data_IF_355777865673
#
_entry.id   IF_355777865673
#
_cell.length_a   1.000
_cell.length_b   1.000
_cell.length_c   1.000
_cell.angle_alpha   90.00
_cell.angle_beta   90.00
_cell.angle_gamma   90.00
#
_symmetry.space_group_name_H-M   'P 1'
#
loop_
_entity.id
_entity.type
_entity.pdbx_description
1 polymer ?
#
# COMPACT_ATOMS: atom_id res chain seq x y z
N UNK A 1 0.30 32.87 43.61
CA UNK A 1 0.25 31.23 42.99
C UNK A 1 -1.06 30.54 43.19
N UNK A 2 -2.35 30.69 42.64
CA UNK A 2 -3.38 30.11 42.84
C UNK A 2 -3.70 29.26 41.84
N UNK A 3 -3.81 28.31 42.25
CA UNK A 3 -4.71 27.09 40.98
C UNK A 3 -5.74 27.30 41.29
N UNK A 4 -6.45 27.72 40.01
CA UNK A 4 -7.86 27.68 39.70
C UNK A 4 -7.90 25.94 39.52
N UNK A 5 -8.77 25.47 40.73
CA UNK A 5 -9.48 24.53 40.43
C UNK A 5 -11.05 24.73 39.50
N UNK A 6 -10.89 25.04 38.35
CA UNK A 6 -12.42 25.15 37.81
C UNK A 6 -12.44 23.30 37.76
N UNK A 7 -13.50 23.39 38.89
CA UNK A 7 -14.59 22.30 38.70
C UNK A 7 -15.73 22.46 36.95
N UNK A 8 -15.23 21.48 36.38
CA UNK A 8 -15.87 21.52 35.10
C UNK A 8 -17.48 21.44 35.49
N UNK A 9 -18.15 22.70 34.59
CA UNK A 9 -20.00 22.85 34.66
C UNK A 9 -20.03 21.73 34.20
N UNK A 10 -21.02 20.85 34.55
CA UNK A 10 -21.84 19.61 33.87
C UNK A 10 -22.53 20.17 32.69
N UNK A 11 -23.08 21.46 32.94
CA UNK A 11 -24.01 21.79 32.02
C UNK A 11 -23.38 22.42 30.52
N UNK A 12 -22.01 22.36 30.81
CA UNK A 12 -21.22 22.86 29.77
C UNK A 12 -20.10 21.38 29.04
N UNK A 13 -19.94 20.45 30.26
CA UNK A 13 -19.72 18.96 29.72
C UNK A 13 -20.09 17.87 29.17
N UNK A 14 -21.50 17.95 29.41
CA UNK A 14 -22.60 16.95 28.73
C UNK A 14 -22.78 17.09 28.01
N UNK A 15 -22.68 18.22 26.78
CA UNK A 15 -23.15 18.29 25.69
C UNK A 15 -21.58 18.35 24.56
N UNK A 16 -20.63 18.30 25.29
CA UNK A 16 -18.92 18.34 24.83
C UNK A 16 -19.12 16.74 24.74
N UNK A 17 -19.39 16.05 25.23
CA UNK A 17 -19.09 14.20 25.49
C UNK A 17 -20.09 13.78 24.35
N UNK A 18 -21.40 14.87 24.20
CA UNK A 18 -22.42 14.17 23.38
C UNK A 18 -22.24 14.27 22.46
N UNK A 19 -21.52 16.01 21.73
CA UNK A 19 -21.43 15.53 20.72
C UNK A 19 -20.13 14.89 20.08
N UNK A 20 -18.90 14.02 20.56
CA UNK A 20 -18.21 13.49 20.80
C UNK A 20 -19.17 12.15 20.69
N UNK A 21 -19.70 11.79 20.93
CA UNK A 21 -20.55 10.16 20.95
C UNK A 21 -21.43 10.07 19.91
N UNK A 22 -21.95 11.48 19.14
CA UNK A 22 -22.46 11.47 18.17
C UNK A 22 -21.34 11.83 16.85
N UNK A 23 -19.96 11.76 17.41
CA UNK A 23 -19.00 11.49 15.99
C UNK A 23 -18.20 12.67 15.66
N UNK A 24 -18.41 13.61 15.93
CA UNK A 24 -18.16 15.08 16.16
C UNK A 24 -16.66 15.30 16.33
N UNK A 25 -15.61 16.11 15.37
CA UNK A 25 -14.61 16.41 16.01
C UNK A 25 -14.03 17.00 17.38
N UNK A 26 -13.19 17.00 17.90
CA UNK A 26 -12.96 17.75 19.44
C UNK A 26 -12.95 19.32 19.02
N UNK A 27 -12.61 19.84 17.67
CA UNK A 27 -12.37 21.31 17.66
C UNK A 27 -14.32 21.56 17.30
N UNK A 28 -15.34 20.93 16.77
CA UNK A 28 -16.69 20.80 16.89
C UNK A 28 -17.29 20.93 17.88
N UNK A 29 -16.87 19.63 18.28
CA UNK A 29 -17.93 19.72 19.70
C UNK A 29 -17.08 20.40 20.69
N UNK A 30 -15.97 20.95 21.08
CA UNK A 30 -15.41 22.47 22.00
C UNK A 30 -16.36 23.53 21.71
N UNK A 31 -15.96 23.90 20.32
CA UNK A 31 -17.10 24.93 19.88
C UNK A 31 -18.17 24.88 19.90
N UNK A 32 -19.04 24.14 19.55
CA UNK A 32 -20.51 23.96 20.03
C UNK A 32 -20.85 24.57 21.73
N UNK A 33 -19.87 24.12 22.41
CA UNK A 33 -19.94 24.15 24.11
C UNK A 33 -18.78 26.03 24.31
N UNK A 34 -18.66 25.91 23.36
CA UNK A 34 -17.93 27.95 23.52
C UNK A 34 -16.68 27.81 24.29
N UNK A 35 -16.24 26.58 23.64
CA UNK A 35 -14.45 26.65 24.37
C UNK A 35 -13.77 25.86 23.30
N UNK A 36 -12.42 26.18 23.27
CA UNK A 36 -11.66 25.72 22.26
C UNK A 36 -10.79 23.92 21.98
N UNK A 37 -10.20 23.60 21.33
CA UNK A 37 -9.69 22.05 21.18
C UNK A 37 -8.64 21.64 22.10
N UNK A 38 -7.68 22.67 22.91
CA UNK A 38 -6.84 22.47 24.00
C UNK A 38 -7.66 22.22 25.19
N UNK A 39 -8.75 23.19 25.39
CA UNK A 39 -9.46 22.51 26.96
C UNK A 39 -10.24 21.54 26.29
N UNK A 40 -10.76 20.92 25.31
CA UNK A 40 -11.70 19.83 25.16
C UNK A 40 -10.87 18.78 25.11
N UNK A 41 -9.72 18.51 24.89
CA UNK A 41 -8.48 17.62 25.03
C UNK A 41 -8.09 17.53 26.30
N UNK A 42 -8.32 18.39 27.51
CA UNK A 42 -7.87 18.48 28.68
C UNK A 42 -9.02 17.56 29.34
N UNK A 43 -9.96 18.37 29.19
CA UNK A 43 -11.62 17.03 29.33
C UNK A 43 -11.21 15.61 28.98
N UNK A 44 -10.66 15.33 27.90
CA UNK A 44 -10.76 14.36 27.20
C UNK A 44 -9.59 13.16 28.23
N UNK A 45 -8.86 13.81 28.26
CA UNK A 45 -7.19 13.60 29.25
C UNK A 45 -7.75 13.28 30.55
N UNK A 46 -8.36 14.27 31.19
CA UNK A 46 -8.72 13.76 33.09
C UNK A 46 -10.17 13.13 32.90
N UNK A 47 -11.10 12.37 32.22
CA UNK A 47 -11.76 11.56 31.92
C UNK A 47 -11.28 9.89 31.84
N UNK A 48 -9.85 10.25 31.83
CA UNK A 48 -9.42 8.72 31.04
C UNK A 48 -8.13 8.79 30.10
N UNK A 49 -8.85 10.00 29.56
CA UNK A 49 -7.72 9.94 27.99
C UNK A 49 -8.82 9.48 26.92
N UNK A 50 -9.71 8.77 27.57
CA UNK A 50 -10.51 7.83 26.48
C UNK A 50 -11.14 8.50 25.74
N UNK A 51 -10.85 8.46 24.14
CA UNK A 51 -11.73 9.46 23.15
C UNK A 51 -12.91 8.37 22.94
N UNK A 52 -14.56 8.66 22.81
CA UNK A 52 -15.25 7.89 22.52
C UNK A 52 -14.64 8.14 20.88
N UNK A 53 -14.53 6.47 20.60
CA UNK A 53 -13.80 6.04 19.47
C UNK A 53 -15.33 6.38 18.00
N UNK A 54 -14.93 7.74 16.96
CA UNK A 54 -15.61 7.47 16.02
C UNK A 54 -16.29 6.19 15.41
N UNK A 55 -17.49 6.13 14.97
CA UNK A 55 -18.62 5.32 13.99
C UNK A 55 -17.58 4.23 14.22
N UNK A 56 -16.74 3.00 15.28
CA UNK A 56 -16.85 2.07 15.55
C UNK A 56 -17.85 1.93 16.76
N UNK A 57 -18.94 2.03 16.81
CA UNK A 57 -20.00 1.26 17.03
C UNK A 57 -19.66 -0.45 17.24
N UNK A 58 -19.57 -1.21 18.36
CA UNK A 58 -19.26 -2.61 18.48
C UNK A 58 -19.80 -3.38 17.09
N UNK A 59 -19.17 -3.83 16.06
CA UNK A 59 -19.40 -3.87 15.25
C UNK A 59 -20.24 -5.35 15.65
N UNK A 60 -21.27 -5.22 15.29
CA UNK A 60 -22.41 -6.50 14.72
C UNK A 60 -22.36 -7.78 15.67
N UNK A 61 -21.18 -8.26 16.11
CA UNK A 61 -20.84 -9.78 17.11
C UNK A 61 -20.51 -8.88 18.86
N UNK A 62 -20.67 -7.30 18.90
CA UNK A 62 -20.96 -7.22 20.46
C UNK A 62 -22.49 -6.58 20.73
N UNK A 63 -22.56 -6.82 21.90
CA UNK A 63 -24.13 -6.23 22.19
C UNK A 63 -24.03 -4.85 22.44
N UNK A 64 -25.10 -3.93 21.93
CA UNK A 64 -25.32 -2.90 22.49
C UNK A 64 -25.52 -2.42 23.85
N UNK A 65 -25.31 -0.87 23.99
CA UNK A 65 -25.87 -0.28 25.38
C UNK A 65 -27.53 -0.71 25.32
N UNK A 66 -28.58 -0.40 24.63
CA UNK A 66 -30.05 -1.21 24.03
C UNK A 66 -29.84 -2.51 24.36
N UNK A 67 -29.23 -2.87 23.66
CA UNK A 67 -29.12 -4.62 24.57
C UNK A 67 -29.41 -4.70 25.36
N UNK A 68 -27.99 -4.56 26.07
CA UNK A 68 -27.74 -4.89 27.61
C UNK A 68 -28.62 -4.44 28.39
N UNK A 69 -29.36 -3.08 27.77
CA UNK A 69 -31.17 -2.71 28.88
C UNK A 69 -31.90 -3.45 28.91
N UNK A 70 -31.80 -4.37 27.60
CA UNK A 70 -33.27 -4.97 27.38
C UNK A 70 -32.57 -6.44 28.33
N UNK A 71 -31.62 -6.77 28.17
CA UNK A 71 -31.46 -8.19 29.05
C UNK A 71 -31.88 -7.66 30.34
N UNK A 72 -31.11 -6.74 30.94
CA UNK A 72 -31.30 -6.43 32.41
C UNK A 72 -32.82 -6.45 32.82
N UNK A 73 -33.93 -4.97 32.05
CA UNK A 73 -34.97 -5.74 32.00
C UNK A 73 -35.84 -7.03 31.96
N UNK A 74 -35.16 -7.88 31.33
CA UNK A 74 -36.02 -9.54 31.02
C UNK A 74 -35.50 -10.46 31.85
N UNK A 75 -34.11 -9.75 32.72
CA UNK A 75 -33.98 -10.29 33.78
C UNK A 75 -34.78 -10.23 35.25
N UNK A 76 -35.20 -8.58 34.90
CA UNK A 76 -35.80 -8.15 36.28
C UNK A 76 -37.61 -8.36 36.27
N UNK A 77 -37.90 -9.39 34.93
CA UNK A 77 -39.32 -9.50 34.35
C UNK A 77 -39.15 -11.09 34.73
N UNK A 78 -37.90 -12.03 35.20
CA UNK A 78 -37.51 -13.36 35.51
C UNK A 78 -37.61 -14.02 34.12
N UNK A 79 -37.47 -13.57 32.71
CA UNK A 79 -37.86 -14.18 31.70
C UNK A 79 -36.36 -14.95 31.67
N UNK A 80 -36.34 -16.05 30.73
CA UNK A 80 -35.51 -17.13 30.58
C UNK A 80 -34.69 -16.53 29.47
N UNK A 81 -33.41 -16.79 29.63
CA UNK A 81 -31.85 -16.87 28.85
C UNK A 81 -32.06 -16.79 27.32
N UNK A 82 -33.19 -17.73 26.81
CA UNK A 82 -34.08 -18.15 25.51
C UNK A 82 -34.79 -17.00 24.83
N UNK A 83 -35.81 -16.71 26.00
CA UNK A 83 -36.90 -15.90 25.71
C UNK A 83 -36.43 -14.52 25.42
N UNK A 84 -35.23 -13.92 26.22
CA UNK A 84 -34.52 -12.53 26.02
C UNK A 84 -33.82 -12.71 24.99
N UNK A 85 -32.87 -13.98 24.00
CA UNK A 85 -32.24 -13.69 22.95
C UNK A 85 -32.97 -13.80 21.51
N UNK A 86 -34.11 -14.12 21.74
CA UNK A 86 -35.27 -14.16 20.97
C UNK A 86 -35.60 -12.54 20.18
N UNK A 87 -36.06 -12.25 21.76
CA UNK A 87 -36.64 -10.75 21.96
C UNK A 87 -35.22 -10.02 20.73
N UNK A 88 -33.80 -9.68 21.44
CA UNK A 88 -32.94 -9.21 20.58
C UNK A 88 -32.84 -10.19 19.26
N UNK A 89 -33.17 -10.98 18.64
CA UNK A 89 -32.91 -11.56 17.76
C UNK A 89 -31.30 -12.07 17.76
N UNK A 90 -30.97 -12.37 18.81
CA UNK A 90 -29.43 -12.98 19.33
C UNK A 90 -29.43 -14.44 19.73
N UNK A 91 -28.36 -15.07 19.74
CA UNK A 91 -27.89 -16.43 20.28
C UNK A 91 -28.52 -16.58 21.59
N UNK A 92 -28.77 -17.55 22.16
CA UNK A 92 -29.18 -17.90 23.61
C UNK A 92 -27.84 -17.88 24.25
N UNK A 93 -26.71 -18.20 23.71
CA UNK A 93 -25.13 -18.30 24.26
C UNK A 93 -24.59 -17.11 24.37
N UNK A 94 -25.14 -15.95 23.31
CA UNK A 94 -24.52 -14.33 23.65
C UNK A 94 -25.06 -13.96 24.96
N UNK A 95 -26.40 -13.96 25.06
CA UNK A 95 -26.76 -13.65 26.58
C UNK A 95 -26.24 -14.48 27.58
N UNK A 96 -26.52 -15.50 27.38
CA UNK A 96 -25.90 -16.41 28.31
C UNK A 96 -24.15 -15.91 29.09
N UNK A 97 -23.14 -16.21 27.81
CA UNK A 97 -22.04 -15.54 28.65
C UNK A 97 -22.28 -14.08 28.61
N UNK A 98 -23.25 -13.17 28.15
CA UNK A 98 -22.88 -11.96 29.02
C UNK A 98 -23.21 -11.79 30.72
N UNK A 99 -24.29 -12.32 30.90
CA UNK A 99 -24.68 -12.40 32.24
C UNK A 99 -23.63 -12.99 32.91
N UNK A 100 -23.02 -14.50 32.48
CA UNK A 100 -21.97 -14.87 33.59
C UNK A 100 -20.69 -13.93 33.10
N UNK A 101 -20.52 -13.05 32.84
CA UNK A 101 -19.35 -12.32 32.56
C UNK A 101 -19.35 -10.63 33.72
N UNK A 102 -20.89 -10.49 33.45
CA UNK A 102 -20.84 -9.14 34.00
C UNK A 102 -22.15 -9.19 35.34
N UNK A 103 -22.51 -10.01 35.90
CA UNK A 103 -23.05 -10.10 36.91
C UNK A 103 -22.68 -10.63 38.05
N UNK A 104 -22.66 -9.25 39.06
CA UNK A 104 -21.99 -9.53 40.38
C UNK A 104 -22.21 -10.61 41.26
N UNK A 105 -21.46 -10.73 42.25
CA UNK A 105 -21.34 -11.48 43.57
C UNK A 105 -22.97 -11.79 43.64
N UNK A 106 -23.55 -10.35 43.92
CA UNK A 106 -25.02 -10.86 44.60
C UNK A 106 -26.16 -11.23 43.26
N UNK A 107 -25.66 -11.49 42.21
CA UNK A 107 -26.74 -11.80 41.07
C UNK A 107 -27.34 -11.17 40.59
N UNK A 108 -27.21 -9.72 40.52
CA UNK A 108 -27.69 -8.57 39.67
C UNK A 108 -26.65 -8.15 38.44
N UNK A 109 -27.61 -7.90 38.15
CA UNK A 109 -26.83 -7.64 36.42
C UNK A 109 -27.12 -6.45 36.16
N UNK A 110 -26.19 -5.33 35.82
CA UNK A 110 -26.06 -4.04 35.59
C UNK A 110 -26.28 -3.77 34.37
N UNK A 111 -27.12 -3.20 33.07
CA UNK A 111 -26.39 -2.98 31.58
C UNK A 111 -25.46 -1.96 31.13
N UNK A 112 -25.60 -0.89 32.32
CA UNK A 112 -24.35 0.24 32.85
C UNK A 112 -22.75 0.04 32.68
N UNK A 113 -22.94 -1.10 33.78
CA UNK A 113 -21.87 -1.30 34.13
C UNK A 113 -21.20 -2.74 33.13
N UNK A 114 -22.06 -3.71 32.69
CA UNK A 114 -21.63 -4.20 31.98
C UNK A 114 -21.28 -3.44 30.33
N UNK A 115 -21.55 -2.83 30.06
CA UNK A 115 -21.23 -1.78 29.34
C UNK A 115 -19.85 -1.20 29.19
N UNK A 116 -19.83 -0.42 30.10
CA UNK A 116 -18.19 -0.13 30.48
C UNK A 116 -17.19 -1.47 30.87
N UNK A 117 -17.61 -1.82 31.69
CA UNK A 117 -16.50 -3.67 31.42
C UNK A 117 -16.52 -4.24 30.22
N UNK A 118 -17.51 -4.27 29.44
CA UNK A 118 -17.29 -4.69 27.56
C UNK A 118 -16.29 -3.43 27.29
N UNK A 119 -16.15 -1.83 27.26
CA UNK A 119 -15.10 -1.43 26.82
C UNK A 119 -13.96 -1.43 27.30
N UNK A 120 -13.84 -1.23 28.52
CA UNK A 120 -12.67 -1.62 29.32
C UNK A 120 -11.70 -2.85 28.18
N UNK A 121 -12.49 -4.23 28.11
CA UNK A 121 -12.16 -5.60 27.83
C UNK A 121 -11.63 -5.19 26.56
N UNK A 122 -12.55 -4.67 25.53
CA UNK A 122 -11.83 -4.12 24.13
C UNK A 122 -10.38 -3.41 24.13
N UNK A 123 -10.73 -2.40 25.27
CA UNK A 123 -9.69 -1.75 25.14
C UNK A 123 -8.22 -2.36 25.79
N UNK A 124 -8.66 -3.62 26.65
CA UNK A 124 -6.96 -4.37 26.23
C UNK A 124 -5.94 -4.46 25.47
N UNK A 125 -4.94 -3.62 25.36
CA UNK A 125 -3.96 -3.51 24.43
C UNK A 125 -3.66 -5.26 24.20
N UNK A 126 -3.77 -5.97 22.78
CA UNK A 126 -3.40 -6.87 22.39
C UNK A 126 -2.06 -6.82 21.99
N UNK A 127 -1.00 -7.73 22.47
CA UNK A 127 0.44 -7.81 21.84
C UNK A 127 0.32 -7.69 20.67
N UNK A 128 0.80 -7.28 20.55
CA UNK A 128 1.16 -6.34 18.26
C UNK A 128 1.68 -8.02 17.89
N UNK A 129 1.26 -8.42 16.99
CA UNK A 129 1.55 -9.73 16.14
C UNK A 129 3.40 -10.27 16.10
N UNK A 130 3.54 -8.84 15.57
CA UNK A 130 4.96 -8.89 15.03
C UNK A 130 6.02 -9.01 16.09
N UNK A 131 5.39 -8.97 17.69
CA UNK A 131 6.23 -8.67 18.63
C UNK A 131 6.22 -10.27 19.58
N UNK A 132 5.02 -11.12 18.77
CA UNK A 132 4.87 -12.04 19.90
C UNK A 132 5.31 -13.44 18.39
N UNK A 133 5.28 -12.80 17.33
CA UNK A 133 5.77 -14.11 16.21
C UNK A 133 7.30 -13.58 15.88
N UNK A 134 8.36 -13.95 16.10
CA UNK A 134 9.46 -13.56 15.93
C UNK A 134 10.09 -14.03 14.66
N UNK A 135 9.53 -15.04 14.25
CA UNK A 135 9.73 -15.64 12.49
C UNK A 135 9.14 -14.98 11.56
N UNK A 136 8.02 -14.61 11.72
CA UNK A 136 6.90 -13.61 11.08
C UNK A 136 7.39 -12.20 10.80
N UNK A 137 8.21 -11.79 12.30
CA UNK A 137 8.67 -10.33 12.66
C UNK A 137 10.35 -10.37 11.41
N UNK A 138 10.78 -11.68 11.17
CA UNK A 138 12.13 -11.57 11.15
C UNK A 138 11.87 -11.79 8.95
N UNK A 139 11.43 -12.35 8.97
CA UNK A 139 10.76 -12.23 7.45
C UNK A 139 10.43 -10.68 7.05
N UNK A 140 9.08 -9.78 7.68
CA UNK A 140 8.73 -8.74 7.21
C UNK A 140 10.16 -7.86 7.22
N UNK A 141 11.07 -8.01 8.17
CA UNK A 141 12.13 -7.48 8.11
C UNK A 141 13.13 -7.60 7.04
N UNK A 142 13.21 -8.49 6.51
CA UNK A 142 14.00 -8.69 5.32
C UNK A 142 13.44 -8.37 4.02
N UNK A 143 11.94 -8.22 3.93
CA UNK A 143 11.16 -7.73 3.02
C UNK A 143 11.10 -6.37 2.98
N UNK A 144 11.66 -6.06 4.07
CA UNK A 144 11.19 -4.23 4.03
C UNK A 144 12.71 -4.25 3.67
N UNK A 145 13.63 -4.80 4.38
CA UNK A 145 14.99 -4.66 3.38
C UNK A 145 15.29 -4.57 2.09
N UNK A 146 14.78 -5.15 1.24
CA UNK A 146 14.99 -5.30 0.17
C UNK A 146 13.60 -4.54 -0.65
N UNK A 147 13.03 -4.03 0.25
CA UNK A 147 12.39 -2.66 -0.33
C UNK A 147 10.98 -3.07 -0.88
N UNK A 148 10.22 -3.75 -0.40
CA UNK A 148 9.42 -4.18 -0.14
C UNK A 148 8.01 -3.43 0.17
N UNK A 149 6.81 -3.10 -0.20
CA UNK A 149 5.86 -1.98 0.29
C UNK A 149 5.44 -3.11 1.50
N UNK A 150 4.93 -2.47 2.49
CA UNK A 150 4.13 -3.27 3.11
C UNK A 150 2.43 -4.20 3.01
N UNK A 151 1.52 -3.13 1.76
CA UNK A 151 1.08 -4.06 1.14
C UNK A 151 1.80 -5.32 -0.15
N UNK A 152 2.57 -5.05 -0.44
CA UNK A 152 3.42 -6.19 -1.29
C UNK A 152 3.34 -7.23 -0.23
N UNK A 153 4.09 -7.05 0.93
CA UNK A 153 4.42 -8.31 2.35
C UNK A 153 3.45 -8.71 2.60
N UNK A 154 2.19 -8.56 3.09
CA UNK A 154 1.39 -8.42 3.11
C UNK A 154 0.11 -9.55 1.96
N UNK A 155 0.68 -9.21 0.77
CA UNK A 155 -0.29 -9.92 -0.10
C UNK A 155 0.78 -11.29 -0.26
N UNK A 156 2.02 -10.77 -0.30
CA UNK A 156 3.35 -12.39 -0.44
C UNK A 156 3.27 -13.23 0.18
N UNK A 157 2.93 -13.07 1.52
CA UNK A 157 2.86 -13.77 2.93
C UNK A 157 2.05 -14.80 2.86
N UNK A 158 0.64 -14.42 1.89
CA UNK A 158 -0.34 -15.17 1.71
C UNK A 158 -0.42 -16.05 0.85
N UNK A 159 1.10 -15.73 -0.32
CA UNK A 159 0.86 -16.45 -1.38
C UNK A 159 1.73 -18.24 -0.82
N UNK A 160 2.74 -17.33 -0.12
CA UNK A 160 4.00 -18.16 0.70
C UNK A 160 3.43 -19.07 1.59
N UNK A 161 2.37 -18.69 2.37
CA UNK A 161 1.58 -19.54 3.66
C UNK A 161 0.51 -19.85 3.60
N UNK A 162 0.27 -20.37 2.52
CA UNK A 162 -1.87 -20.68 2.17
C UNK A 162 -2.03 -21.00 3.57
N UNK A 163 -2.20 -21.53 4.13
CA UNK A 163 -2.33 -22.95 5.08
C UNK A 163 -1.84 -22.75 6.49
N UNK A 164 -1.35 -21.15 6.65
CA UNK A 164 -0.90 -21.07 8.11
C UNK A 164 -1.09 -19.30 8.36
N UNK A 165 -2.05 -18.96 8.88
CA UNK A 165 -2.58 -17.56 9.21
C UNK A 165 -1.88 -17.10 10.27
N UNK A 166 -1.06 -18.15 11.24
CA UNK A 166 -0.25 -17.46 11.77
C UNK A 166 1.05 -16.37 11.16
N UNK A 167 1.40 -16.79 9.80
CA UNK A 167 2.12 -16.32 8.83
C UNK A 167 1.70 -14.91 8.20
N UNK A 168 0.45 -14.91 8.43
CA UNK A 168 -0.39 -13.80 7.62
C UNK A 168 0.15 -12.40 8.59
N UNK A 169 -0.25 -10.99 8.03
CA UNK A 169 0.26 -9.64 8.55
C UNK A 169 -0.79 -8.77 7.28
N UNK A 170 -1.62 -7.96 8.24
CA UNK A 170 -2.12 -6.84 7.24
C UNK A 170 -1.14 -5.94 7.07
N UNK A 171 -1.33 -4.91 5.64
CA UNK A 171 -0.63 -3.63 5.92
C UNK A 171 -0.39 -2.87 6.98
N UNK A 172 -1.63 -2.87 7.39
CA UNK A 172 -2.09 -1.33 8.70
C UNK A 172 -0.76 -1.71 10.07
N UNK A 173 -0.83 -3.77 10.14
CA UNK A 173 -0.23 -4.00 11.01
C UNK A 173 1.50 -3.57 11.35
N UNK A 174 1.66 -3.77 9.78
CA UNK A 174 3.26 -3.65 9.77
C UNK A 174 3.24 -1.81 9.65
N UNK A 175 2.94 -1.15 9.16
CA UNK A 175 2.56 0.43 9.44
C UNK A 175 2.63 0.90 11.14
N UNK A 176 1.55 0.53 11.39
CA UNK A 176 1.54 0.54 12.78
C UNK A 176 3.19 0.35 13.89
N UNK A 177 3.80 -1.10 13.41
CA UNK A 177 5.31 -1.56 13.77
C UNK A 177 6.30 -0.72 13.49
N UNK A 178 5.88 0.38 12.45
CA UNK A 178 7.40 0.75 11.98
C UNK A 178 7.13 2.13 12.54
N UNK A 179 6.06 2.97 12.57
CA UNK A 179 5.40 4.02 12.92
C UNK A 179 5.40 4.51 14.29
N UNK A 180 4.81 3.40 15.49
CA UNK A 180 3.65 4.35 16.27
C UNK A 180 5.04 3.51 17.24
N UNK A 181 5.51 4.44 18.23
CA UNK A 181 6.92 3.87 19.10
C UNK A 181 6.69 2.87 19.98
N UNK A 182 4.73 2.85 20.64
CA UNK A 182 4.45 2.19 21.66
C UNK A 182 4.46 0.67 20.95
N UNK A 183 4.51 -0.17 20.08
CA UNK A 183 4.36 -1.13 18.98
C UNK A 183 5.68 -1.00 18.46
N UNK A 184 6.42 -0.23 17.94
CA UNK A 184 7.71 -1.07 17.53
C UNK A 184 8.18 -2.19 17.83
N UNK A 185 7.47 -3.18 16.91
CA UNK A 185 8.05 -4.04 17.14
C UNK A 185 8.98 -4.48 15.65
N UNK A 186 9.39 -3.04 15.28
CA UNK A 186 10.02 -3.85 14.07
C UNK A 186 11.27 -2.35 14.15
N UNK A 187 12.53 -2.38 13.37
CA UNK A 187 13.85 -1.40 13.62
C UNK A 187 12.96 0.01 12.51
N UNK A 188 13.28 0.58 13.44
CA UNK A 188 13.11 2.38 12.60
C UNK A 188 13.71 2.70 11.41
N UNK A 189 14.93 2.30 11.17
CA UNK A 189 15.50 2.34 10.60
C UNK A 189 14.84 1.95 9.01
N UNK A 190 14.05 1.04 9.11
CA UNK A 190 13.28 0.52 8.12
C UNK A 190 12.50 1.22 7.82
N UNK A 191 11.65 2.20 7.71
CA UNK A 191 11.33 3.39 7.40
C UNK A 191 11.85 4.22 6.29
N UNK A 192 13.08 3.87 6.24
CA UNK A 192 13.85 4.39 4.97
C UNK A 192 13.51 3.75 3.95
N UNK A 193 13.26 2.21 3.61
CA UNK A 193 13.32 1.67 2.95
C UNK A 193 11.84 1.82 1.92
N UNK A 194 10.85 2.21 2.84
CA UNK A 194 9.34 2.84 2.41
C UNK A 194 9.50 3.74 1.32
N UNK A 195 8.52 3.84 -0.14
CA UNK A 195 8.55 4.34 -0.71
C UNK A 195 7.91 6.20 -0.76
N UNK A 196 8.62 7.35 0.12
CA UNK A 196 8.17 8.18 0.88
C UNK A 196 7.98 9.15 -0.62
N UNK A 197 7.17 9.97 0.02
CA UNK A 197 6.67 11.57 -1.13
C UNK A 197 6.08 11.30 -2.09
N UNK A 198 4.37 11.87 -1.91
CA UNK A 198 3.58 12.70 -3.01
C UNK A 198 4.13 14.01 -3.13
N UNK A 199 4.99 13.91 -3.90
CA UNK A 199 5.75 15.10 -4.62
C UNK A 199 4.35 15.78 -5.44
N UNK A 200 4.08 17.23 -5.04
CA UNK A 200 3.36 18.09 -5.81
C UNK A 200 3.52 18.19 -6.75
N UNK A 201 3.16 17.71 -8.04
CA UNK A 201 2.73 17.92 -10.01
C UNK A 201 3.31 19.49 -10.08
N UNK A 202 4.49 19.78 -10.50
CA UNK A 202 4.41 21.05 -11.33
C UNK A 202 3.93 20.87 -12.89
N UNK A 203 3.68 22.04 -12.90
CA UNK A 203 3.42 22.14 -14.27
C UNK A 203 4.08 21.93 -15.23
N UNK A 204 4.45 20.91 -16.44
CA UNK A 204 4.96 20.80 -17.81
C UNK A 204 5.49 22.29 -18.21
N UNK A 205 6.70 21.72 -18.66
CA UNK A 205 7.36 22.81 -19.99
C UNK A 205 7.11 22.62 -20.39
N UNK A 206 6.67 23.77 -21.72
CA UNK A 206 6.29 23.54 -23.37
C UNK A 206 7.24 22.71 -24.05
N UNK A 207 7.18 22.05 -24.79
CA UNK A 207 8.03 20.91 -25.34
C UNK A 207 8.29 21.79 -26.85
N UNK A 208 9.35 21.89 -26.56
CA UNK A 208 10.25 22.24 -28.14
C UNK A 208 10.24 21.74 -29.27
N UNK A 209 9.76 21.60 -30.84
CA UNK A 209 9.84 21.13 -31.78
C UNK A 209 10.52 19.80 -31.76
N UNK A 210 10.15 18.51 -31.72
CA UNK A 210 11.41 17.40 -31.94
C UNK A 210 11.71 17.02 -33.14
N UNK A 211 12.63 16.75 -33.47
CA UNK A 211 13.53 16.08 -35.16
C UNK A 211 13.07 14.52 -34.25
N UNK A 212 11.99 14.13 -34.40
CA UNK A 212 11.77 12.31 -34.09
C UNK A 212 12.09 11.94 -35.06
N UNK A 213 11.71 10.37 -34.47
CA UNK A 213 12.40 9.66 -35.87
C UNK A 213 11.25 9.25 -36.67
N UNK A 214 11.38 9.27 -38.48
CA UNK A 214 10.75 9.12 -39.53
C UNK A 214 9.91 7.72 -39.98
N UNK A 215 9.32 7.85 -40.49
CA UNK A 215 8.65 6.29 -40.88
C UNK A 215 8.54 5.50 -40.03
N UNK A 216 7.73 6.47 -38.66
CA UNK A 216 7.38 5.34 -37.58
C UNK A 216 5.90 4.39 -37.87
N UNK A 217 5.95 3.45 -37.20
CA UNK A 217 5.22 2.53 -37.40
C UNK A 217 3.89 2.63 -35.90
N UNK A 218 3.25 3.42 -35.86
CA UNK A 218 1.99 3.75 -35.10
C UNK A 218 1.75 2.40 -34.32
N UNK A 219 1.38 3.06 -33.04
CA UNK A 219 1.15 1.76 -31.78
C UNK A 219 -0.47 1.11 -32.22
N UNK A 220 -1.22 1.88 -33.15
CA UNK A 220 -2.25 1.73 -33.60
C UNK A 220 -2.08 0.53 -34.25
N UNK A 221 -1.31 0.14 -34.64
CA UNK A 221 -1.03 -1.31 -35.83
C UNK A 221 -0.30 -2.48 -34.88
N UNK A 222 -0.39 -1.90 -33.74
CA UNK A 222 0.53 -3.08 -32.80
C UNK A 222 -0.74 -4.19 -32.49
N UNK A 223 0.12 -5.78 -32.95
CA UNK A 223 -0.85 -6.56 -32.75
C UNK A 223 -1.65 -6.52 -31.24
N UNK A 224 -3.05 -6.87 -31.38
CA UNK A 224 -4.19 -6.53 -30.36
C UNK A 224 -3.98 -7.81 -29.12
N UNK A 225 -2.86 -8.94 -29.37
CA UNK A 225 -2.35 -9.84 -27.82
C UNK A 225 -1.69 -8.95 -26.95
N UNK A 226 -1.14 -8.00 -27.67
CA UNK A 226 -0.28 -7.14 -26.93
C UNK A 226 -0.91 -6.05 -26.17
N UNK A 227 -2.23 -5.68 -26.50
CA UNK A 227 -3.11 -5.12 -25.67
C UNK A 227 -4.25 -5.79 -24.05
N UNK A 228 -3.64 -7.09 -24.42
CA UNK A 228 -4.33 -7.86 -23.75
C UNK A 228 -3.86 -8.46 -22.51
N UNK A 229 -2.28 -8.07 -22.84
CA UNK A 229 -1.29 -8.81 -22.42
C UNK A 229 -1.29 -10.14 -21.67
N UNK A 230 -2.06 -11.23 -22.97
CA UNK A 230 -2.59 -12.42 -22.52
C UNK A 230 -0.79 -13.06 -22.96
N UNK A 231 -0.01 -12.97 -24.01
CA UNK A 231 1.58 -13.00 -24.81
C UNK A 231 2.47 -12.36 -24.20
N UNK A 232 3.45 -13.45 -23.66
CA UNK A 232 4.60 -12.88 -23.34
C UNK A 232 5.53 -11.98 -24.61
N UNK A 233 6.07 -11.17 -24.36
CA UNK A 233 7.50 -10.66 -25.61
C UNK A 233 7.14 -9.52 -25.75
N UNK A 234 6.19 -8.93 -25.78
CA UNK A 234 5.78 -7.21 -25.99
C UNK A 234 6.12 -6.42 -24.72
N UNK A 235 7.14 -5.28 -25.59
CA UNK A 235 7.58 -4.60 -24.49
C UNK A 235 7.32 -3.21 -24.29
N UNK A 236 7.55 -2.25 -23.32
CA UNK A 236 7.64 -1.04 -23.10
C UNK A 236 9.15 -0.33 -23.02
N UNK A 237 9.33 0.21 -24.04
CA UNK A 237 10.50 0.76 -23.40
C UNK A 237 10.71 2.35 -22.95
N UNK A 238 11.52 2.91 -22.45
CA UNK A 238 11.62 4.58 -22.41
C UNK A 238 13.47 4.94 -21.86
N UNK A 239 13.81 5.97 -21.68
CA UNK A 239 14.71 6.46 -21.15
C UNK A 239 14.86 7.21 -19.25
N UNK A 240 15.20 6.28 -18.50
CA UNK A 240 15.49 7.37 -17.32
C UNK A 240 16.69 7.98 -17.29
N UNK A 241 16.72 9.05 -17.67
CA UNK A 241 17.79 10.72 -17.42
C UNK A 241 18.35 10.89 -16.28
N UNK A 242 19.74 10.53 -15.94
CA UNK A 242 20.46 11.06 -15.19
C UNK A 242 20.68 12.78 -14.66
N UNK A 243 21.57 12.97 -13.95
CA UNK A 243 22.25 14.42 -13.67
C UNK A 243 22.46 15.21 -14.82
N UNK A 244 22.24 16.17 -14.77
CA UNK A 244 22.73 17.31 -15.98
C UNK A 244 22.44 17.01 -17.45
N UNK A 245 21.09 15.88 -17.24
CA UNK A 245 20.75 15.11 -18.84
C UNK A 245 22.19 14.61 -19.64
N UNK A 246 22.76 14.36 -19.04
CA UNK A 246 24.68 13.83 -19.11
C UNK A 246 24.28 12.24 -19.77
N UNK A 247 24.17 11.07 -18.95
CA UNK A 247 23.72 9.71 -18.69
C UNK A 247 22.48 9.52 -18.61
N UNK A 248 21.93 8.43 -19.28
CA UNK A 248 20.76 7.73 -18.99
C UNK A 248 20.93 6.15 -18.89
N UNK A 249 19.51 5.38 -18.24
CA UNK A 249 19.38 4.17 -18.57
C UNK A 249 18.31 3.75 -19.35
N UNK A 250 18.60 2.49 -20.44
CA UNK A 250 17.67 1.89 -20.90
C UNK A 250 16.77 1.54 -20.13
N UNK A 251 15.21 1.24 -19.97
CA UNK A 251 14.11 0.57 -19.54
C UNK A 251 13.34 -0.06 -20.43
N UNK A 252 13.69 -1.67 -20.44
CA UNK A 252 12.48 -2.71 -21.04
C UNK A 252 11.83 -2.93 -20.06
N UNK A 253 10.51 -2.76 -19.95
CA UNK A 253 9.32 -3.43 -19.40
C UNK A 253 8.10 -4.80 -20.19
N UNK A 254 8.25 -6.03 -19.77
CA UNK A 254 7.21 -6.71 -20.41
C UNK A 254 6.04 -6.71 -19.59
N UNK A 255 4.96 -6.49 -20.75
CA UNK A 255 3.78 -6.00 -20.64
C UNK A 255 3.11 -6.94 -19.79
N UNK A 256 2.68 -8.19 -19.65
CA UNK A 256 2.32 -9.35 -19.50
C UNK A 256 2.72 -9.45 -17.78
N UNK A 257 4.02 -9.49 -17.34
CA UNK A 257 4.52 -9.93 -16.16
C UNK A 257 5.28 -8.58 -15.70
N UNK A 258 5.56 -7.70 -16.00
CA UNK A 258 6.09 -6.10 -15.60
C UNK A 258 7.46 -6.48 -15.34
N UNK A 259 8.02 -7.82 -16.11
CA UNK A 259 9.55 -8.10 -16.13
C UNK A 259 10.19 -6.81 -16.45
N UNK A 260 11.37 -6.44 -15.80
CA UNK A 260 12.16 -5.31 -16.13
C UNK A 260 13.54 -5.57 -16.59
N UNK A 261 13.94 -5.20 -17.82
CA UNK A 261 15.32 -5.23 -18.28
C UNK A 261 16.00 -4.09 -17.97
N UNK A 262 16.85 -3.40 -17.50
CA UNK A 262 18.21 -2.29 -17.91
C UNK A 262 18.92 -2.15 -18.88
N UNK A 263 19.30 -1.38 -19.55
CA UNK A 263 19.99 -1.39 -20.35
C UNK A 263 21.08 0.15 -19.98
N UNK A 264 22.15 -0.32 -20.15
CA UNK A 264 23.40 0.38 -19.89
C UNK A 264 23.94 1.54 -20.81
N UNK A 265 23.83 2.73 -21.15
CA UNK A 265 24.54 4.00 -21.38
C UNK A 265 25.27 4.79 -21.08
N UNK A 266 26.72 3.95 -21.07
CA UNK A 266 27.74 4.77 -20.29
C UNK A 266 28.20 6.12 -21.08
N UNK A 267 28.44 6.41 -22.28
CA UNK A 267 28.60 7.38 -23.02
C UNK A 267 27.41 8.32 -23.22
N UNK A 268 26.15 8.06 -22.75
CA UNK A 268 24.84 9.23 -23.18
C UNK A 268 24.19 8.07 -23.99
N UNK A 269 22.86 8.99 -24.38
CA UNK A 269 22.03 8.56 -25.07
C UNK A 269 21.28 8.72 -26.61
N UNK A 270 22.25 9.30 -26.97
CA UNK A 270 22.14 9.31 -28.75
C UNK A 270 21.54 8.38 -29.33
N UNK A 271 20.92 8.16 -30.72
CA UNK A 271 20.52 7.24 -31.41
C UNK A 271 22.05 6.22 -31.67
N UNK A 272 23.15 6.79 -31.94
CA UNK A 272 24.56 5.84 -32.31
C UNK A 272 24.82 4.82 -30.53
N UNK A 273 24.19 5.42 -29.90
CA UNK A 273 24.43 4.52 -28.25
C UNK A 273 23.63 4.11 -28.13
N UNK A 274 21.91 4.58 -28.42
CA UNK A 274 21.17 3.64 -27.67
C UNK A 274 20.60 2.40 -28.51
N UNK A 275 21.15 2.50 -29.87
CA UNK A 275 20.46 1.61 -30.56
C UNK A 275 21.18 0.10 -30.46
N UNK A 276 22.14 0.34 -30.42
CA UNK A 276 23.36 -1.17 -30.34
C UNK A 276 22.85 -1.76 -29.10
N UNK A 277 23.14 -0.59 -27.74
CA UNK A 277 22.98 -1.18 -26.73
C UNK A 277 21.70 -1.91 -26.22
N UNK A 278 20.40 -1.21 -26.85
CA UNK A 278 19.33 -1.77 -27.08
C UNK A 278 19.19 -3.31 -27.53
N UNK A 279 20.00 -3.21 -28.68
CA UNK A 279 20.02 -4.19 -29.59
C UNK A 279 20.52 -5.56 -28.80
N UNK A 280 21.72 -5.76 -28.78
CA UNK A 280 22.09 -6.20 -27.56
C UNK A 280 21.51 -6.41 -26.64
N UNK A 281 20.89 -5.93 -25.77
CA UNK A 281 20.41 -5.88 -24.59
C UNK A 281 18.95 -7.09 -24.77
N UNK A 282 18.11 -7.08 -25.68
CA UNK A 282 16.71 -7.66 -26.27
C UNK A 282 17.61 -9.26 -26.88
N UNK A 283 18.54 -9.00 -27.79
CA UNK A 283 19.31 -10.67 -27.75
C UNK A 283 19.43 -11.29 -27.53
N UNK A 284 19.75 -11.08 -25.53
CA UNK A 284 19.83 -11.96 -24.32
C UNK A 284 18.64 -12.33 -24.42
N UNK A 285 17.65 -12.30 -24.80
CA UNK A 285 15.84 -12.45 -24.42
C UNK A 285 15.64 -14.20 -25.46
N UNK A 286 15.27 -15.25 -25.21
CA UNK A 286 14.56 -16.20 -26.32
C UNK A 286 13.70 -15.45 -27.20
N UNK A 287 14.00 -16.31 -28.43
CA UNK A 287 12.78 -15.62 -29.28
C UNK A 287 11.39 -15.58 -29.76
N UNK A 288 10.92 -16.29 -28.43
CA UNK A 288 9.86 -16.40 -27.80
C UNK A 288 9.23 -15.03 -26.97
N UNK A 289 10.30 -14.32 -26.64
CA UNK A 289 10.38 -12.82 -26.15
C UNK A 289 10.24 -11.66 -26.79
N UNK A 290 11.36 -12.00 -27.98
CA UNK A 290 11.39 -11.17 -29.30
C UNK A 290 10.30 -10.59 -29.91
N UNK A 291 8.63 -10.37 -29.40
CA UNK A 291 7.39 -9.92 -30.27
C UNK A 291 7.64 -8.61 -30.59
N UNK A 292 7.30 -7.49 -29.97
CA UNK A 292 7.38 -6.15 -30.14
C UNK A 292 8.19 -5.47 -28.94
N UNK A 293 8.69 -4.15 -29.14
CA UNK A 293 8.99 -3.08 -28.39
C UNK A 293 8.31 -1.68 -29.09
N UNK A 294 7.30 -1.02 -27.28
CA UNK A 294 6.61 0.05 -27.99
C UNK A 294 7.65 1.02 -27.13
N UNK A 295 7.91 2.16 -28.07
CA UNK A 295 8.56 3.29 -27.36
C UNK A 295 8.29 4.52 -27.69
N UNK A 296 8.16 5.82 -27.67
CA UNK A 296 7.83 7.51 -27.80
C UNK A 296 8.62 7.53 -28.80
N UNK A 297 8.19 8.85 -29.09
CA UNK A 297 8.64 9.63 -30.38
C UNK A 297 10.17 9.73 -30.08
N UNK A 298 10.39 9.88 -29.20
CA UNK A 298 11.81 10.65 -28.66
C UNK A 298 12.98 10.61 -29.79
N UNK A 299 13.92 11.90 -29.89
CA UNK A 299 15.00 11.52 -30.93
C UNK A 299 16.04 10.61 -30.84
N UNK A 300 16.18 10.13 -29.44
CA UNK A 300 17.25 8.55 -28.99
C UNK A 300 16.76 7.64 -29.73
N UNK A 301 15.01 7.55 -30.41
CA UNK A 301 15.10 6.29 -31.82
C UNK A 301 15.16 6.74 -32.79
N UNK A 302 15.88 7.23 -33.35
CA UNK A 302 15.86 7.53 -34.57
C UNK A 302 16.89 6.71 -35.42
N UNK A 303 17.70 5.77 -35.07
CA UNK A 303 18.28 4.75 -35.83
C UNK A 303 17.00 3.17 -35.35
N UNK A 304 15.72 3.50 -34.94
CA UNK A 304 15.02 2.49 -35.06
C UNK A 304 15.08 1.57 -35.68
N UNK A 305 15.00 1.51 -37.16
CA UNK A 305 14.94 0.87 -38.26
C UNK A 305 16.27 -0.45 -38.10
N UNK A 306 17.40 0.32 -37.89
CA UNK A 306 18.86 -0.58 -37.38
C UNK A 306 18.49 -1.33 -35.91
N UNK A 307 17.41 -0.80 -34.86
CA UNK A 307 17.73 -1.55 -33.44
C UNK A 307 16.60 -2.62 -34.04
N UNK A 308 15.43 -2.57 -34.92
CA UNK A 308 14.30 -3.50 -35.73
C UNK A 308 15.31 -4.84 -36.13
N UNK A 309 16.13 -4.61 -36.80
CA UNK A 309 16.84 -5.28 -37.80
C UNK A 309 17.37 -6.01 -36.50
N UNK A 310 18.29 -5.71 -35.89
CA UNK A 310 19.59 -6.40 -35.20
C UNK A 310 19.12 -6.88 -34.09
N UNK A 311 18.23 -6.52 -33.67
CA UNK A 311 17.60 -7.21 -32.41
C UNK A 311 16.07 -8.27 -32.59
N UNK A 312 15.99 -8.14 -34.22
CA UNK A 312 14.54 -9.14 -34.12
C UNK A 312 13.66 -9.18 -34.12
N UNK A 313 13.18 -7.73 -33.41
CA UNK A 313 11.89 -7.38 -32.92
C UNK A 313 10.64 -6.18 -33.65
N UNK A 314 9.89 -6.07 -33.82
CA UNK A 314 8.73 -5.26 -34.25
C UNK A 314 8.94 -3.51 -33.51
N UNK A 315 8.88 -2.73 -33.99
CA UNK A 315 9.01 -1.77 -33.33
C UNK A 315 7.60 -0.42 -33.46
N UNK A 316 7.23 -0.11 -32.36
CA UNK A 316 5.80 1.00 -32.46
C UNK A 316 6.00 1.87 -31.98
N UNK A 317 5.48 2.77 -31.94
CA UNK A 317 4.98 4.70 -31.51
C UNK A 317 4.14 4.83 -30.66
N UNK A 318 3.84 5.50 -29.89
CA UNK A 318 3.00 5.89 -28.90
C UNK A 318 2.43 7.32 -29.66
N UNK A 319 1.46 7.39 -30.16
CA UNK A 319 0.45 8.83 -30.03
C UNK A 319 1.50 9.90 -29.18
N UNK A 320 1.93 11.14 -30.07
CA UNK A 320 2.55 12.34 -29.56
C UNK A 320 1.49 12.70 -27.91
N UNK A 321 2.17 13.25 -26.89
CA UNK A 321 1.65 13.06 -25.43
C UNK A 321 0.91 12.21 -25.19
N UNK A 322 0.81 10.69 -25.57
CA UNK A 322 0.16 9.55 -24.58
C UNK A 322 0.77 9.02 -23.67
N UNK A 323 1.42 9.19 -22.80
CA UNK A 323 2.05 8.67 -21.51
C UNK A 323 1.22 7.57 -20.94
N UNK A 324 -0.30 7.63 -20.72
CA UNK A 324 -0.84 6.22 -20.90
C UNK A 324 -0.70 5.16 -21.38
N UNK A 325 -0.37 4.99 -22.81
CA UNK A 325 0.00 3.77 -23.99
C UNK A 325 1.72 3.35 -23.11
N UNK A 326 2.10 3.81 -22.28
CA UNK A 326 3.46 3.09 -21.52
C UNK A 326 3.62 2.95 -20.40
N UNK A 327 1.90 2.98 -19.51
CA UNK A 327 1.47 3.04 -17.98
C UNK A 327 2.62 2.30 -17.47
N UNK A 328 2.98 0.75 -18.13
CA UNK A 328 3.83 -0.47 -17.30
C UNK A 328 4.93 0.00 -16.84
N UNK A 329 5.84 0.61 -18.15
CA UNK A 329 7.10 1.64 -18.18
C UNK A 329 7.23 2.55 -17.05
N UNK A 330 6.26 3.83 -17.06
CA UNK A 330 6.02 4.58 -15.97
C UNK A 330 6.42 4.34 -14.54
N UNK A 331 5.09 3.31 -14.08
CA UNK A 331 5.50 2.84 -13.24
C UNK A 331 6.96 1.85 -12.48
N UNK A 332 6.99 1.36 -13.45
CA UNK A 332 8.93 0.59 -13.12
C UNK A 332 9.80 2.09 -12.80
N UNK A 333 9.83 2.85 -13.88
CA UNK A 333 10.63 4.27 -13.59
C UNK A 333 10.28 4.61 -12.25
N UNK A 334 9.02 4.60 -11.41
CA UNK A 334 8.76 5.37 -10.84
C UNK A 334 9.30 4.20 -9.60
N UNK A 335 9.53 2.93 -9.42
CA UNK A 335 10.04 2.07 -8.57
C UNK A 335 11.67 2.53 -8.71
N UNK A 336 12.06 2.04 -9.89
CA UNK A 336 13.53 2.56 -10.27
C UNK A 336 14.39 3.74 -9.47
N UNK A 337 13.18 5.06 -9.36
CA UNK A 337 13.80 6.20 -8.65
C UNK A 337 13.77 5.81 -6.89
N UNK A 338 13.50 4.83 -6.36
CA UNK A 338 14.43 4.16 -5.16
C UNK A 338 15.43 4.08 -5.32
N UNK A 339 16.43 3.33 -6.10
CA UNK A 339 17.72 3.15 -6.61
C UNK A 339 18.42 4.16 -6.96
N UNK A 340 17.71 5.04 -8.09
CA UNK A 340 18.54 5.56 -8.53
C UNK A 340 17.47 7.31 -8.88
N UNK A 341 17.46 7.80 -7.40
CA UNK A 341 16.75 9.33 -7.04
C UNK A 341 17.18 10.25 -8.62
N UNK A 342 16.19 11.11 -8.66
CA UNK A 342 16.66 12.30 -9.62
C UNK A 342 17.97 12.72 -9.58
N UNK A 343 18.56 13.18 -10.32
CA UNK A 343 19.63 14.26 -10.30
C UNK A 343 20.76 13.02 -10.11
N UNK A 344 20.61 11.99 -9.76
CA UNK A 344 22.05 10.92 -9.67
C UNK A 344 22.69 10.41 -11.05
N UNK A 345 24.05 10.81 -10.22
CA UNK A 345 25.08 10.69 -11.65
C UNK A 345 24.87 9.08 -11.76
N UNK A 346 24.61 8.45 -12.98
CA UNK A 346 24.48 7.68 -13.55
C UNK A 346 26.02 6.49 -14.38
N UNK A 347 26.61 7.75 -14.51
CA UNK A 347 28.12 7.17 -15.46
C UNK A 347 28.93 6.33 -14.35
N UNK A 348 29.05 6.03 -13.12
CA UNK A 348 29.57 5.12 -12.33
C UNK A 348 28.81 3.78 -12.03
N UNK A 349 28.07 3.53 -12.53
CA UNK A 349 27.21 2.46 -12.76
C UNK A 349 27.21 1.65 -14.21
N UNK A 350 27.88 -0.02 -13.54
CA UNK A 350 28.19 -0.81 -14.28
C UNK A 350 26.77 -1.66 -15.03
N UNK A 351 27.32 -2.24 -16.01
CA UNK A 351 25.91 -3.06 -16.32
C UNK A 351 25.58 -4.25 -15.02
N UNK A 352 26.69 -5.02 -14.58
CA UNK A 352 25.92 -5.89 -13.12
C UNK A 352 25.28 -4.89 -12.60
N UNK A 353 25.71 -3.75 -11.89
CA UNK A 353 24.83 -2.97 -11.01
C UNK A 353 23.22 -3.01 -11.55
N UNK A 354 23.25 -3.01 -12.96
CA UNK A 354 21.86 -2.27 -13.11
C UNK A 354 20.99 -3.87 -13.57
N UNK A 355 21.92 -4.26 -13.69
CA UNK A 355 21.00 -6.11 -13.89
C UNK A 355 20.85 -6.82 -12.39
N UNK A 356 21.58 -6.18 -11.31
CA UNK A 356 21.31 -6.72 -9.90
C UNK A 356 19.84 -5.36 -9.69
N UNK A 357 19.60 -4.53 -9.88
CA UNK A 357 18.64 -3.59 -9.46
C UNK A 357 17.30 -4.34 -10.12
N UNK A 358 17.48 -4.66 -11.38
CA UNK A 358 16.45 -5.55 -12.55
C UNK A 358 16.19 -6.78 -11.49
N UNK A 359 17.14 -7.62 -11.54
CA UNK A 359 16.37 -8.71 -10.55
C UNK A 359 15.91 -8.43 -9.19
N UNK A 360 16.34 -7.66 -8.40
CA UNK A 360 15.47 -6.57 -7.44
C UNK A 360 14.05 -6.68 -7.34
N UNK A 361 14.11 -5.86 -8.31
CA UNK A 361 12.84 -5.62 -9.20
C UNK A 361 11.38 -6.79 -9.49
N UNK A 362 12.35 -7.61 -10.59
CA UNK A 362 11.60 -8.66 -11.05
C UNK A 362 11.22 -10.05 -9.68
N UNK A 363 11.94 -9.66 -8.75
CA UNK A 363 11.34 -10.49 -7.04
C UNK A 363 10.56 -9.38 -6.40
N UNK A 364 10.43 -8.63 -6.40
CA UNK A 364 8.88 -7.78 -6.15
C UNK A 364 7.68 -8.77 -6.66
N UNK A 365 6.67 -8.38 -5.53
CA UNK A 365 5.58 -8.72 -5.45
C UNK A 365 4.44 -8.37 -6.12
N UNK A 366 4.02 -8.41 -7.57
CA UNK A 366 2.91 -7.82 -8.14
C UNK A 366 1.07 -7.71 -8.09
N UNK A 367 0.55 -6.59 -7.44
CA UNK A 367 -0.58 -7.16 -7.21
C UNK A 367 -1.29 -7.30 -7.92
N UNK A 368 -1.60 -6.65 -9.27
CA UNK A 368 -1.91 -7.22 -10.73
C UNK A 368 -1.24 -8.82 -10.94
N UNK A 369 -0.51 -9.35 -10.49
CA UNK A 369 -0.45 -10.75 -10.20
C UNK A 369 -0.57 -11.28 -9.73
N UNK A 370 -1.77 -10.84 -8.50
CA UNK A 370 -1.80 -11.83 -7.09
C UNK A 370 -0.68 -12.12 -6.27
N UNK A 371 0.05 -11.25 -6.32
CA UNK A 371 1.10 -10.91 -5.28
C UNK A 371 2.30 -12.21 -5.63
N UNK A 372 2.14 -12.26 -6.73
CA UNK A 372 3.48 -13.09 -7.45
C UNK A 372 4.64 -12.11 -8.14
N UNK A 373 6.03 -12.76 -8.39
CA UNK A 373 6.68 -11.67 -8.86
C UNK A 373 6.69 -11.57 -10.39
N UNK A 374 7.56 -10.80 -11.35
CA UNK A 374 7.97 -10.97 -12.29
C UNK A 374 8.25 -12.40 -12.61
N UNK A 375 9.46 -12.53 -12.30
CA UNK A 375 10.14 -13.84 -12.43
C UNK A 375 9.33 -15.34 -12.36
N UNK A 376 8.66 -15.01 -11.12
CA UNK A 376 7.64 -16.90 -11.29
C UNK A 376 6.74 -17.00 -12.36
N UNK A 377 5.83 -15.48 -12.87
CA UNK A 377 4.99 -15.38 -13.81
C UNK A 377 5.69 -15.54 -15.48
N UNK A 378 7.07 -15.05 -15.53
CA UNK A 378 7.66 -15.18 -17.04
C UNK A 378 7.88 -16.66 -16.89
N UNK A 379 8.65 -17.26 -15.89
CA UNK A 379 8.68 -18.67 -16.10
C UNK A 379 7.94 -19.70 -16.29
N UNK A 380 6.61 -18.59 -15.56
CA UNK A 380 5.29 -20.02 -16.18
C UNK A 380 4.61 -19.87 -17.12
N UNK A 381 4.87 -18.64 -17.89
CA UNK A 381 4.46 -18.40 -19.41
C UNK A 381 5.30 -19.20 -20.18
N UNK A 382 6.67 -19.37 -20.06
CA UNK A 382 7.62 -19.88 -20.96
C UNK A 382 7.55 -21.57 -20.48
N UNK A 383 6.64 -22.00 -19.78
CA UNK A 383 6.68 -23.22 -19.80
C UNK A 383 4.90 -24.26 -20.31
N UNK A 384 4.64 -22.97 -21.06
CA UNK A 384 3.52 -23.24 -21.32
C UNK A 384 3.09 -22.55 -22.95
#
# INVERSE_FOLDING_TARGET
MVMFNERMRPEVIQPFWAALQAGEFISAAAESVGTYRVKGRRWILAESGIRPRRGRGLKGRCLTFSEREEIALGRARGESVRCIARQLGRSPSTVSRELSRNTDRRGEYRATVAHALAWQRAARPKPAKLWVNQRLREIVEDLLERRYSPEQIAGRLRVKFPADPEMWVSTETIYQSLYVTSRGALRRELTKCLRTGRKLRHPGRKATAHNGPRDMINIADRPQEADDRAVPGHWEGDLMIGKANKTAIGTLVERSTGYALLVHLPDGYKPEQVAPALAAKIQTLPDTLRRSLTWDQGAEMRDWKQVRIDAEIEIYFCDPKAPWQRGTNENTNGLLRQYFPKGTDLANLTALDLDRVADELNDRPRKRLGFYNPNERLAELLLH
#
